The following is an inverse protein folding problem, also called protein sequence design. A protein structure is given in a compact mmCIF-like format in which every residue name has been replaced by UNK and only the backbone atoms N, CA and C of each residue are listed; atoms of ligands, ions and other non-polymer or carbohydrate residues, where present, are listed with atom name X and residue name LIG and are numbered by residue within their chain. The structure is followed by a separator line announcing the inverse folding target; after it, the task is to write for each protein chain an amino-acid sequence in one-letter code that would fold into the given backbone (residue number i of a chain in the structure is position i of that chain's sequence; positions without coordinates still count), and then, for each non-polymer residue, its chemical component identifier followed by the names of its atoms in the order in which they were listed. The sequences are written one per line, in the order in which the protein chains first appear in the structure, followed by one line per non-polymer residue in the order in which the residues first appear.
data_IF_256030565248
#
_entry.id   IF_256030565248
#
_cell.length_a   1.000
_cell.length_b   1.000
_cell.length_c   1.000
_cell.angle_alpha   90.00
_cell.angle_beta   90.00
_cell.angle_gamma   90.00
#
_symmetry.space_group_name_H-M   'P 1'
#
loop_
_entity.id
_entity.type
_entity.pdbx_description
1 polymer ?
#
# COMPACT_ATOMS: atom_id res chain seq x y z
N UNK A 1 -8.49 18.30 27.71
CA UNK A 1 -7.92 17.07 27.41
C UNK A 1 -7.25 17.23 25.73
N UNK A 2 -5.64 17.36 26.51
CA UNK A 2 -4.65 17.40 25.73
C UNK A 2 -4.33 16.04 24.79
N UNK A 3 -5.12 16.41 23.45
CA UNK A 3 -4.81 15.10 22.24
C UNK A 3 -3.59 15.40 21.96
N UNK A 4 -3.53 14.42 22.79
CA UNK A 4 -1.60 13.89 21.73
C UNK A 4 -1.77 13.68 20.66
N UNK A 5 -1.06 14.54 19.96
CA UNK A 5 -0.86 15.23 18.24
C UNK A 5 0.33 13.84 18.32
N UNK A 6 -0.01 12.79 17.63
CA UNK A 6 1.31 11.85 17.08
C UNK A 6 1.46 12.39 16.20
N UNK A 7 2.85 13.09 15.45
CA UNK A 7 3.82 13.53 14.84
C UNK A 7 3.96 12.80 13.49
N UNK A 8 2.81 12.78 12.97
CA UNK A 8 2.81 11.71 11.83
C UNK A 8 3.56 12.74 10.63
N UNK A 9 4.87 11.61 10.79
CA UNK A 9 5.94 12.56 9.36
C UNK A 9 5.35 11.36 8.38
N UNK A 10 4.91 12.25 7.02
CA UNK A 10 4.55 11.90 5.90
C UNK A 10 5.73 11.35 5.02
N UNK A 11 5.63 9.71 4.76
CA UNK A 11 7.20 9.60 4.05
C UNK A 11 7.46 10.01 2.24
N UNK A 12 8.62 10.24 2.31
CA UNK A 12 8.94 11.26 1.00
C UNK A 12 8.21 12.33 0.53
N UNK A 13 7.66 12.79 1.75
CA UNK A 13 6.23 14.00 1.12
C UNK A 13 6.85 14.97 0.06
N UNK A 14 8.18 15.39 0.34
CA UNK A 14 8.60 16.86 -0.95
C UNK A 14 8.44 15.67 -2.38
N UNK A 15 9.48 15.03 -2.16
CA UNK A 15 10.17 14.04 -3.82
C UNK A 15 8.97 13.23 -3.90
N UNK A 16 7.65 12.82 -3.39
CA UNK A 16 6.40 12.24 -4.21
C UNK A 16 5.24 13.60 -4.84
N UNK A 17 5.45 14.90 -3.97
CA UNK A 17 4.54 15.53 -4.68
C UNK A 17 5.18 16.18 -5.95
N UNK A 18 6.97 16.43 -5.98
CA UNK A 18 7.81 16.71 -6.87
C UNK A 18 7.67 15.93 -7.94
N UNK A 19 7.30 14.89 -7.97
CA UNK A 19 7.44 13.83 -8.81
C UNK A 19 6.12 13.64 -9.15
N UNK A 20 4.88 13.95 -8.61
CA UNK A 20 3.81 14.16 -9.49
C UNK A 20 3.84 15.58 -10.52
N UNK A 21 4.78 16.65 -10.41
CA UNK A 21 4.81 17.20 -11.61
C UNK A 21 3.51 18.17 -11.32
N UNK A 22 2.86 18.86 -10.28
CA UNK A 22 1.57 19.08 -10.36
C UNK A 22 1.53 20.56 -10.56
N UNK A 23 0.30 20.24 -11.72
CA UNK A 23 -0.31 21.57 -12.45
C UNK A 23 -1.40 22.17 -11.71
N UNK A 24 -1.36 23.13 -11.73
CA UNK A 24 -2.02 23.87 -10.47
C UNK A 24 -3.96 23.54 -11.00
N UNK A 25 -4.18 23.85 -12.05
CA UNK A 25 -5.90 23.32 -12.68
C UNK A 25 -6.28 22.06 -13.25
N UNK A 26 -5.24 21.07 -13.19
CA UNK A 26 -5.63 19.82 -13.05
C UNK A 26 -6.16 18.93 -12.42
N UNK A 27 -6.44 17.85 -12.46
CA UNK A 27 -6.78 16.49 -11.32
C UNK A 27 -5.91 15.44 -10.82
N UNK A 28 -5.77 15.12 -9.77
CA UNK A 28 -5.48 14.42 -9.26
C UNK A 28 -5.61 13.64 -8.47
N UNK A 29 -4.66 12.20 -8.08
CA UNK A 29 -5.56 11.30 -7.25
C UNK A 29 -4.82 11.05 -6.30
N UNK A 30 -4.94 11.18 -5.08
CA UNK A 30 -4.11 9.95 -3.65
C UNK A 30 -4.97 8.73 -3.54
N UNK A 31 -4.51 7.52 -3.63
CA UNK A 31 -5.37 6.16 -3.40
C UNK A 31 -5.13 5.88 -1.96
N UNK A 32 -4.59 6.32 -1.40
CA UNK A 32 -4.07 6.16 0.16
C UNK A 32 -3.90 7.13 0.99
N UNK A 33 -5.03 8.05 1.17
CA UNK A 33 -4.71 9.80 1.76
C UNK A 33 -4.38 9.24 3.33
N UNK A 34 -4.54 8.52 3.79
CA UNK A 34 -4.40 8.19 5.73
C UNK A 34 -4.29 9.50 6.30
N UNK A 35 -3.46 10.21 6.89
CA UNK A 35 -3.88 11.51 7.22
C UNK A 35 -3.46 12.50 6.86
N UNK A 36 -3.77 12.89 5.35
CA UNK A 36 -3.74 13.59 4.44
C UNK A 36 -2.92 14.56 4.12
N UNK A 37 -1.24 13.85 4.61
CA UNK A 37 0.15 14.17 4.58
C UNK A 37 0.44 15.08 2.62
N UNK A 38 0.20 13.85 2.04
CA UNK A 38 0.65 14.16 0.56
C UNK A 38 -0.87 14.84 0.10
N UNK A 39 -1.83 14.52 0.23
CA UNK A 39 -3.15 15.51 -0.25
C UNK A 39 -3.02 16.71 0.36
N UNK A 40 -2.82 17.21 1.21
CA UNK A 40 -2.57 18.68 2.09
C UNK A 40 -1.62 19.09 0.76
N UNK A 41 -0.39 18.45 0.76
CA UNK A 41 0.88 19.20 -0.09
C UNK A 41 0.11 19.55 -1.66
N UNK A 42 -0.31 18.29 -2.26
CA UNK A 42 -0.73 18.61 -3.20
C UNK A 42 -1.98 19.36 -3.53
N UNK A 43 -2.97 19.73 -2.67
CA UNK A 43 -3.73 20.60 -2.73
C UNK A 43 -3.17 22.19 -2.82
N UNK A 44 -1.87 22.47 -1.55
CA UNK A 44 -1.26 23.45 -1.71
C UNK A 44 -0.19 24.21 -2.70
N UNK A 45 -0.70 23.04 -4.02
CA UNK A 45 0.07 23.34 -5.43
C UNK A 45 -0.91 23.33 -6.02
N UNK A 46 -2.49 23.36 -6.16
CA UNK A 46 -3.24 23.31 -6.66
C UNK A 46 -4.30 24.95 -6.69
N UNK A 47 -4.87 25.11 -7.62
CA UNK A 47 -6.10 26.76 -8.03
C UNK A 47 -6.86 26.23 -7.74
N UNK A 48 -7.82 27.21 -7.39
CA UNK A 48 -9.31 26.84 -7.52
C UNK A 48 -10.11 26.07 -8.17
N UNK A 49 -9.26 25.74 -9.33
CA UNK A 49 -9.79 25.34 -10.86
C UNK A 49 -9.05 23.51 -10.73
N UNK A 50 -7.90 23.57 -9.91
CA UNK A 50 -8.01 21.77 -10.00
C UNK A 50 -8.38 21.34 -8.47
N UNK A 51 -8.36 19.49 -8.65
CA UNK A 51 -9.06 19.03 -8.08
C UNK A 51 -8.39 17.85 -7.55
N UNK A 52 -8.42 17.35 -6.20
CA UNK A 52 -7.92 15.94 -5.81
C UNK A 52 -8.66 15.00 -5.39
N UNK A 53 -9.25 13.91 -5.62
CA UNK A 53 -9.71 12.85 -5.46
C UNK A 53 -8.74 11.93 -4.78
N UNK A 54 -9.42 11.59 -3.54
CA UNK A 54 -8.63 10.72 -3.11
C UNK A 54 -9.36 9.33 -2.14
N UNK A 55 -8.87 8.37 -1.77
CA UNK A 55 -9.45 7.63 -1.65
C UNK A 55 -8.66 6.64 -0.35
N UNK A 56 -9.59 6.19 0.63
CA UNK A 56 -9.06 5.60 1.64
C UNK A 56 -9.99 4.63 2.01
N UNK A 57 -9.69 2.67 2.34
CA UNK A 57 -10.59 1.97 3.17
C UNK A 57 -10.67 2.83 5.05
N UNK A 58 -9.83 3.33 5.71
CA UNK A 58 -10.41 3.89 6.86
C UNK A 58 -11.34 4.57 7.09
N UNK A 59 -12.55 4.56 7.77
CA UNK A 59 -13.13 4.89 8.67
C UNK A 59 -12.32 6.71 8.87
N UNK A 60 -11.48 6.30 9.40
CA UNK A 60 -10.85 7.69 10.24
C UNK A 60 -10.04 7.96 9.72
N UNK A 61 -9.65 7.77 8.44
CA UNK A 61 -8.98 8.37 7.54
C UNK A 61 -10.22 9.17 6.42
N UNK A 62 -11.11 8.58 6.13
CA UNK A 62 -12.60 9.73 5.71
C UNK A 62 -12.51 10.58 6.18
N UNK A 63 -12.73 10.59 7.66
CA UNK A 63 -13.59 11.77 8.84
C UNK A 63 -12.37 12.52 8.77
N UNK A 64 -10.92 11.99 8.83
CA UNK A 64 -10.36 13.05 8.88
C UNK A 64 -9.87 14.04 7.26
N UNK A 65 -9.85 13.29 5.99
CA UNK A 65 -10.73 14.30 5.08
C UNK A 65 -11.73 15.29 4.63
N UNK A 66 -13.03 14.77 4.98
CA UNK A 66 -14.07 15.65 5.29
C UNK A 66 -13.66 16.53 6.46
N UNK A 67 -13.02 16.42 7.25
CA UNK A 67 -12.87 18.06 8.37
C UNK A 67 -11.71 18.77 7.88
N UNK A 68 -11.20 18.37 6.70
CA UNK A 68 -10.27 19.66 5.93
C UNK A 68 -10.79 20.62 5.51
N UNK A 69 -11.96 20.64 5.06
CA UNK A 69 -13.35 21.43 4.70
C UNK A 69 -12.70 21.55 3.31
N UNK A 70 -11.84 21.15 2.84
CA UNK A 70 -11.81 21.88 1.07
C UNK A 70 -12.14 21.62 -0.40
N UNK A 71 -12.71 22.46 -0.76
CA UNK A 71 -13.84 22.49 -1.61
C UNK A 71 -13.10 21.44 -2.75
N UNK A 72 -11.78 21.70 -3.17
CA UNK A 72 -10.92 20.81 -4.22
C UNK A 72 -10.59 19.50 -3.94
N UNK A 73 -11.18 18.90 -2.44
CA UNK A 73 -10.80 17.47 -2.21
C UNK A 73 -12.23 16.65 -2.22
N UNK A 74 -12.15 15.31 -3.08
CA UNK A 74 -13.26 14.55 -3.21
C UNK A 74 -12.90 13.44 -2.32
N UNK A 75 -12.87 13.08 -1.26
CA UNK A 75 -13.20 11.62 -0.33
C UNK A 75 -13.70 10.72 -0.68
N UNK A 76 -13.45 9.26 -0.72
CA UNK A 76 -14.23 8.23 -1.34
C UNK A 76 -13.97 6.74 -0.56
N UNK A 77 -14.74 6.47 0.12
CA UNK A 77 -14.33 5.80 1.30
C UNK A 77 -14.11 3.89 0.76
N UNK A 78 -13.59 4.07 -0.18
CA UNK A 78 -13.41 2.70 -1.14
C UNK A 78 -11.84 2.30 -1.03
N UNK A 79 -11.64 1.32 -1.56
CA UNK A 79 -10.03 0.92 -1.82
C UNK A 79 -9.37 0.90 -3.02
N UNK A 80 -8.38 1.47 -2.90
CA UNK A 80 -7.86 1.90 -4.12
C UNK A 80 -8.07 1.35 -5.90
N UNK A 81 -8.34 -0.10 -6.12
CA UNK A 81 -9.13 -0.74 -6.88
C UNK A 81 -10.02 -0.14 -7.38
N UNK A 82 -10.62 0.99 -6.77
CA UNK A 82 -11.75 1.70 -7.23
C UNK A 82 -11.64 2.70 -8.29
N UNK A 83 -9.91 2.90 -8.71
CA UNK A 83 -9.66 4.13 -9.39
C UNK A 83 -10.14 3.25 -10.58
N UNK A 84 -10.48 2.64 -10.64
CA UNK A 84 -11.00 2.04 -12.22
C UNK A 84 -12.24 2.39 -12.59
N UNK A 85 -12.88 3.26 -11.67
CA UNK A 85 -14.33 3.37 -11.95
C UNK A 85 -14.15 5.29 -12.41
N UNK A 86 -13.16 5.76 -12.21
CA UNK A 86 -12.66 6.90 -13.02
C UNK A 86 -12.57 7.29 -14.71
N UNK A 87 -13.08 8.14 -15.12
CA UNK A 87 -13.23 8.23 -16.46
C UNK A 87 -11.47 7.88 -17.19
N UNK A 88 -11.49 7.28 -18.32
CA UNK A 88 -10.22 7.36 -19.20
C UNK A 88 -9.45 8.79 -19.36
N UNK A 89 -7.84 9.16 -19.68
CA UNK A 89 -7.15 9.83 -19.43
C UNK A 89 -7.68 11.38 -18.76
N UNK A 90 -8.22 11.37 -17.53
CA UNK A 90 -9.10 12.43 -16.62
C UNK A 90 -8.32 12.47 -15.98
N UNK A 91 -7.13 12.23 -15.20
CA UNK A 91 -5.95 12.82 -14.44
C UNK A 91 -4.41 13.18 -14.75
N UNK A 92 -4.16 13.90 -14.43
CA UNK A 92 -2.11 14.51 -14.56
C UNK A 92 -1.48 13.00 -13.51
N UNK A 93 -1.68 13.27 -12.68
CA UNK A 93 -1.11 11.89 -11.76
C UNK A 93 -1.75 11.11 -10.74
N UNK A 94 -1.25 10.16 -10.15
CA UNK A 94 -1.91 9.22 -9.11
C UNK A 94 -0.67 8.43 -8.57
N UNK A 95 -1.24 9.15 -6.88
CA UNK A 95 0.19 8.88 -5.93
C UNK A 95 -0.70 7.42 -5.43
N UNK A 96 0.21 6.74 -5.02
CA UNK A 96 0.13 5.29 -4.26
C UNK A 96 0.89 5.60 -3.23
N UNK A 97 1.06 5.35 -1.52
CA UNK A 97 1.90 5.46 -0.42
C UNK A 97 1.20 4.25 0.42
N UNK A 98 1.37 3.49 -0.10
CA UNK A 98 1.18 1.92 -0.11
C UNK A 98 1.54 1.37 1.65
N UNK A 99 0.49 0.24 2.32
CA UNK A 99 0.77 -0.21 3.47
C UNK A 99 0.11 0.57 4.46
N UNK A 100 0.48 1.04 5.83
CA UNK A 100 -0.34 1.09 6.93
C UNK A 100 0.05 2.53 7.41
N UNK A 101 -0.96 3.53 7.79
CA UNK A 101 -1.17 4.42 8.25
C UNK A 101 -0.27 4.76 9.63
N UNK A 102 0.32 5.53 10.30
CA UNK A 102 1.11 5.21 11.88
C UNK A 102 -0.08 5.21 12.70
N UNK A 103 -1.31 5.73 12.46
CA UNK A 103 -2.52 6.01 13.45
C UNK A 103 -2.75 4.17 13.30
N UNK A 104 -2.95 3.21 12.58
CA UNK A 104 -3.20 2.23 12.19
C UNK A 104 -2.32 1.35 13.44
N UNK A 105 -1.25 1.66 13.18
CA UNK A 105 0.08 0.61 13.88
C UNK A 105 0.11 1.55 15.35
N UNK A 106 0.03 2.83 15.65
CA UNK A 106 0.22 3.12 16.87
C UNK A 106 -1.45 2.69 17.74
N UNK A 107 -2.26 2.62 17.16
CA UNK A 107 -3.65 2.32 17.87
C UNK A 107 -3.32 1.21 18.31
N UNK A 108 -3.61 0.09 19.57
CA UNK A 108 -3.23 -0.91 19.64
C UNK A 108 -4.68 -2.04 19.68
N UNK A 109 -5.77 -1.09 19.46
CA UNK A 109 -7.28 -1.92 19.46
C UNK A 109 -7.50 -2.26 17.71
N UNK A 110 -6.57 -1.31 17.05
CA UNK A 110 -6.12 -2.01 15.54
C UNK A 110 -5.81 -3.19 15.35
N UNK A 111 -4.93 -3.77 16.21
CA UNK A 111 -4.11 -5.01 15.86
C UNK A 111 -2.94 -4.89 15.05
N UNK A 112 -2.76 -3.93 14.20
CA UNK A 112 -1.45 -3.93 13.20
C UNK A 112 -0.15 -3.98 14.21
N UNK A 113 0.03 -3.92 15.49
CA UNK A 113 1.07 -3.83 16.06
C UNK A 113 1.23 -5.25 17.07
N UNK A 114 2.57 -5.93 17.39
CA UNK A 114 2.68 -6.65 18.74
C UNK A 114 3.56 -5.60 19.49
N UNK A 115 3.55 -4.43 19.50
CA UNK A 115 4.40 -3.57 20.50
C UNK A 115 3.45 -3.33 21.84
N UNK A 116 2.28 -3.25 21.68
CA UNK A 116 1.02 -3.20 22.60
C UNK A 116 0.48 -3.85 22.20
N UNK A 117 -0.47 -5.03 23.64
CA UNK A 117 -1.13 -5.85 23.40
C UNK A 117 -2.25 -5.43 22.78
N UNK A 118 -3.69 -5.72 21.93
CA UNK A 118 -4.48 -5.21 21.65
C UNK A 118 -5.10 -6.79 20.54
N UNK A 119 -6.72 -6.70 20.01
CA UNK A 119 -7.19 -7.58 19.30
C UNK A 119 -6.18 -7.58 18.46
N UNK A 120 -6.22 -9.05 17.40
CA UNK A 120 -5.84 -9.81 16.86
C UNK A 120 -6.54 -9.24 15.27
N UNK A 121 -6.95 -7.77 14.68
CA UNK A 121 -7.85 -7.44 13.89
C UNK A 121 -7.48 -7.39 12.42
N UNK A 122 -6.35 -6.16 12.53
CA UNK A 122 -5.48 -6.05 11.41
C UNK A 122 -6.57 -5.58 9.92
N UNK A 123 -7.46 -5.10 10.23
CA UNK A 123 -8.48 -4.87 9.33
C UNK A 123 -8.23 -3.37 9.01
N UNK A 124 -8.14 -2.67 7.68
CA UNK A 124 -8.36 -1.68 7.46
C UNK A 124 -9.19 -0.54 7.50
N UNK A 125 -9.91 -1.45 6.68
CA UNK A 125 -12.51 -0.99 6.91
C UNK A 125 -12.42 -2.00 8.26
N UNK A 126 -12.60 -1.35 9.42
CA UNK A 126 -13.20 -2.12 10.77
C UNK A 126 -14.47 -2.30 10.13
N UNK A 127 -15.20 -1.80 9.54
CA UNK A 127 -17.05 -1.24 9.83
C UNK A 127 -17.26 -2.96 8.67
N UNK A 128 -16.21 -3.53 7.98
CA UNK A 128 -16.56 -4.95 7.60
C UNK A 128 -15.93 -5.93 7.45
N UNK A 129 -16.14 -7.16 6.61
CA UNK A 129 -15.10 -8.23 6.48
C UNK A 129 -14.45 -9.00 7.82
N UNK A 130 -13.88 -9.92 7.72
CA UNK A 130 -13.33 -10.77 8.91
C UNK A 130 -12.07 -10.30 9.38
N UNK A 131 -11.78 -10.04 10.70
CA UNK A 131 -10.45 -10.17 11.47
C UNK A 131 -9.49 -11.21 11.07
N UNK A 132 -8.57 -11.24 11.62
CA UNK A 132 -7.54 -12.03 11.35
C UNK A 132 -7.67 -13.08 12.36
N UNK A 133 -8.38 -13.09 13.66
CA UNK A 133 -8.64 -13.68 14.52
C UNK A 133 -10.17 -14.93 14.04
N UNK A 134 -10.46 -14.01 12.95
CA UNK A 134 -12.36 -15.04 12.72
C UNK A 134 -11.93 -15.59 11.72
N UNK A 135 -10.78 -15.03 10.80
CA UNK A 135 -10.13 -16.06 9.99
C UNK A 135 -9.41 -17.34 10.42
N UNK A 136 -8.70 -17.24 11.25
CA UNK A 136 -7.77 -17.83 11.80
C UNK A 136 -8.24 -19.38 12.82
N UNK A 137 -9.56 -19.05 13.05
CA UNK A 137 -10.89 -19.72 13.54
C UNK A 137 -10.60 -20.83 12.67
N UNK A 138 -10.94 -20.39 11.45
CA UNK A 138 -11.75 -21.69 10.19
C UNK A 138 -10.87 -21.67 9.50
N UNK A 139 -9.80 -21.73 9.04
CA UNK A 139 -8.65 -21.38 8.01
C UNK A 139 -8.15 -22.54 8.01
N UNK A 140 -8.10 -23.30 6.95
CA UNK A 140 -7.18 -24.89 7.05
C UNK A 140 -5.82 -24.64 7.00
N UNK A 141 -4.81 -26.01 7.59
CA UNK A 141 -3.49 -25.32 8.17
C UNK A 141 -2.85 -25.25 6.85
N UNK A 142 -3.19 -25.95 5.38
CA UNK A 142 -2.34 -25.67 4.51
C UNK A 142 -2.64 -23.89 3.87
N UNK A 143 -4.27 -23.19 4.13
CA UNK A 143 -4.16 -22.03 3.86
C UNK A 143 -3.49 -21.19 4.54
N UNK A 144 -3.19 -21.34 5.83
CA UNK A 144 -2.53 -20.28 6.69
C UNK A 144 -0.95 -20.48 6.09
N UNK A 145 -0.30 -21.73 6.36
CA UNK A 145 0.70 -21.74 5.52
C UNK A 145 1.20 -21.23 4.51
N UNK A 146 -0.10 -21.19 3.84
CA UNK A 146 0.28 -20.35 2.37
C UNK A 146 0.37 -18.84 2.37
N UNK A 147 -0.46 -18.46 2.88
CA UNK A 147 -0.67 -16.99 3.19
C UNK A 147 0.66 -16.71 4.28
N UNK A 148 1.37 -17.13 5.02
CA UNK A 148 2.01 -16.81 5.92
C UNK A 148 3.52 -16.84 4.38
N UNK A 149 4.09 -18.27 3.78
CA UNK A 149 4.98 -18.12 2.78
C UNK A 149 4.63 -17.15 1.94
N UNK A 150 3.85 -17.15 1.21
CA UNK A 150 3.81 -16.27 -0.34
C UNK A 150 3.56 -14.73 -0.09
N UNK A 151 2.81 -14.62 1.36
CA UNK A 151 2.64 -12.92 1.55
C UNK A 151 3.75 -12.69 2.65
N UNK A 152 4.26 -13.74 3.14
CA UNK A 152 5.25 -13.19 4.56
C UNK A 152 6.96 -13.10 4.15
N UNK A 153 7.01 -13.86 3.11
CA UNK A 153 8.49 -14.71 2.75
C UNK A 153 8.81 -15.31 3.84
N UNK A 154 7.91 -15.50 4.76
CA UNK A 154 8.40 -16.93 5.74
C UNK A 154 8.96 -18.15 5.35
N UNK A 155 10.35 -19.05 6.39
CA UNK A 155 10.47 -19.79 6.08
C UNK A 155 10.18 -21.20 6.90
N UNK A 156 9.48 -20.46 7.92
CA UNK A 156 8.75 -21.43 9.22
C UNK A 156 7.30 -21.66 8.61
N UNK A 157 6.76 -21.13 7.63
CA UNK A 157 5.40 -20.90 7.66
C UNK A 157 4.46 -21.98 7.93
N UNK A 158 4.88 -23.43 7.22
CA UNK A 158 4.21 -24.73 7.76
C UNK A 158 4.69 -24.60 9.17
N UNK A 159 5.33 -24.84 9.80
CA UNK A 159 5.64 -24.50 11.43
C UNK A 159 4.85 -24.05 12.33
N UNK A 160 4.69 -22.63 11.36
CA UNK A 160 3.38 -21.72 12.38
C UNK A 160 2.06 -21.53 12.06
N UNK A 161 2.07 -22.16 10.70
CA UNK A 161 -0.04 -22.55 10.18
C UNK A 161 0.52 -23.90 11.66
N UNK A 162 1.02 -24.89 11.48
CA UNK A 162 0.60 -26.06 12.52
C UNK A 162 0.88 -25.49 14.12
N UNK A 163 1.45 -24.60 14.24
CA UNK A 163 1.32 -24.49 16.14
C UNK A 163 -0.01 -23.73 16.16
N UNK A 164 -0.26 -22.68 15.17
CA UNK A 164 -1.57 -22.08 15.01
C UNK A 164 -2.95 -22.94 14.92
N UNK A 165 -2.93 -23.69 14.36
CA UNK A 165 -3.72 -24.90 14.38
C UNK A 165 -4.10 -25.54 15.17
N UNK A 166 -2.72 -26.43 15.83
CA UNK A 166 -2.57 -27.04 17.30
C UNK A 166 -3.43 -26.03 18.40
N UNK A 167 -3.03 -25.03 18.61
CA UNK A 167 -3.24 -23.86 19.43
C UNK A 167 -5.08 -23.82 19.44
N UNK A 168 -5.73 -23.40 17.93
CA UNK A 168 -7.26 -23.70 17.63
C UNK A 168 -7.80 -24.73 18.24
N UNK A 169 -7.49 -25.96 17.95
CA UNK A 169 -8.29 -27.24 18.03
C UNK A 169 -7.54 -27.73 19.88
N UNK A 170 -6.65 -27.05 20.23
CA UNK A 170 -7.21 -27.01 21.96
C UNK A 170 -8.15 -25.98 22.35
N UNK A 171 -8.64 -24.89 21.63
CA UNK A 171 -9.53 -24.21 22.18
C UNK A 171 -8.86 -23.21 22.64
N UNK A 172 -7.26 -22.98 22.41
CA UNK A 172 -6.16 -21.98 22.72
C UNK A 172 -6.18 -20.85 22.04
N UNK A 173 -6.86 -20.63 21.17
CA UNK A 173 -6.50 -19.95 19.69
C UNK A 173 -5.87 -17.83 20.30
N UNK A 174 -4.56 -17.72 20.38
CA UNK A 174 -4.18 -16.18 20.77
C UNK A 174 -5.12 -15.67 19.76
N UNK A 175 -6.31 -14.27 20.71
CA UNK A 175 -6.95 -13.58 20.23
C UNK A 175 -6.81 -12.15 20.40
N UNK A 176 -4.95 -12.19 20.76
CA UNK A 176 -4.83 -11.03 20.85
C UNK A 176 -3.19 -10.50 20.36
N UNK A 177 -2.62 -9.46 20.12
CA UNK A 177 -1.36 -9.44 19.14
C UNK A 177 -0.29 -9.72 19.93
N UNK A 178 0.07 -9.69 21.08
CA UNK A 178 1.22 -10.59 21.75
C UNK A 178 1.04 -11.92 22.18
N UNK A 179 -0.47 -12.69 22.14
CA UNK A 179 -0.26 -13.74 22.53
C UNK A 179 0.10 -14.44 21.35
N UNK A 180 0.01 -14.30 20.03
CA UNK A 180 -0.08 -14.66 18.14
C UNK A 180 1.68 -14.54 18.54
N UNK A 181 2.22 -12.95 18.74
CA UNK A 181 3.30 -12.90 18.39
C UNK A 181 4.79 -13.72 19.32
N UNK A 182 3.91 -13.87 20.31
CA UNK A 182 4.96 -15.16 21.28
C UNK A 182 4.69 -16.00 20.74
N UNK A 183 3.42 -17.00 20.03
CA UNK A 183 3.65 -18.30 19.70
C UNK A 183 4.22 -18.59 18.50
N UNK A 184 4.20 -17.74 17.75
CA UNK A 184 5.26 -17.53 16.02
C UNK A 184 7.03 -17.66 16.79
N UNK A 185 7.23 -16.46 17.32
CA UNK A 185 8.36 -16.53 17.64
C UNK A 185 9.20 -17.82 19.14
N UNK A 186 8.12 -18.72 19.12
CA UNK A 186 8.49 -20.18 19.40
C UNK A 186 8.89 -21.02 18.14
N UNK A 187 8.40 -20.86 17.43
CA UNK A 187 8.42 -21.79 16.15
C UNK A 187 10.10 -21.06 15.15
N UNK A 188 9.81 -19.77 14.91
CA UNK A 188 10.79 -18.74 14.32
C UNK A 188 11.62 -18.70 14.92
N UNK A 189 12.69 -19.79 14.77
CA UNK A 189 14.52 -19.48 15.35
C UNK A 189 15.38 -18.97 14.69
N UNK A 190 14.96 -18.44 13.61
CA UNK A 190 16.19 -17.26 13.00
C UNK A 190 15.13 -16.15 13.26
N UNK A 191 16.98 -14.76 13.94
CA UNK A 191 16.53 -14.12 14.33
C UNK A 191 17.26 -12.87 13.40
N UNK A 192 16.76 -11.98 12.20
CA UNK A 192 17.71 -11.31 11.45
C UNK A 192 17.76 -9.75 12.72
N UNK A 193 19.08 -9.52 12.97
CA UNK A 193 19.15 -8.55 13.77
C UNK A 193 18.27 -7.24 13.75
N UNK A 194 17.27 -7.11 14.99
CA UNK A 194 16.69 -5.73 15.22
C UNK A 194 15.12 -6.24 14.19
N UNK A 195 15.02 -7.41 14.13
CA UNK A 195 13.59 -7.71 13.42
C UNK A 195 13.15 -8.38 15.30
N UNK A 196 11.71 -8.60 14.91
CA UNK A 196 10.92 -9.65 15.40
C UNK A 196 10.47 -10.75 15.15
N UNK A 197 10.60 -11.88 15.32
CA UNK A 197 10.14 -13.08 14.54
C UNK A 197 8.78 -12.88 13.97
N UNK A 198 8.10 -12.60 14.59
CA UNK A 198 6.40 -12.29 14.56
C UNK A 198 6.49 -11.05 13.14
N UNK A 199 7.04 -10.57 12.70
CA UNK A 199 6.96 -9.52 11.83
C UNK A 199 6.79 -9.75 10.40
N UNK A 200 7.57 -11.01 9.87
CA UNK A 200 6.98 -11.29 8.62
C UNK A 200 5.36 -12.05 8.41
N UNK A 201 4.87 -12.80 9.60
CA UNK A 201 3.80 -13.38 9.80
C UNK A 201 2.65 -12.89 10.17
N UNK A 202 2.84 -11.63 11.01
CA UNK A 202 1.68 -10.20 10.68
C UNK A 202 1.69 -9.61 9.39
N UNK A 203 2.94 -8.93 8.98
CA UNK A 203 2.97 -8.73 7.43
C UNK A 203 1.94 -9.65 6.77
N UNK A 204 1.92 -10.77 6.32
CA UNK A 204 1.26 -11.48 5.88
C UNK A 204 -0.33 -11.52 5.82
N UNK A 205 -0.44 -11.93 7.23
CA UNK A 205 -1.64 -11.56 7.75
C UNK A 205 -2.06 -10.29 7.33
N UNK A 206 -1.76 -9.53 7.76
CA UNK A 206 -2.29 -7.83 7.36
C UNK A 206 -2.55 -7.84 5.35
N UNK A 207 -1.99 -8.36 4.97
CA UNK A 207 -1.92 -8.52 3.47
C UNK A 207 -2.75 -9.18 2.82
N UNK A 208 -3.17 -10.28 3.51
CA UNK A 208 -4.34 -10.97 3.19
C UNK A 208 -5.68 -10.50 3.58
N UNK A 209 -5.79 -10.25 4.75
CA UNK A 209 -6.82 -9.62 5.18
C UNK A 209 -7.17 -8.66 4.47
N UNK A 210 -6.80 -7.34 4.27
CA UNK A 210 -6.88 -6.17 3.45
C UNK A 210 -6.87 -6.83 1.80
N UNK A 211 -6.71 -7.76 1.24
CA UNK A 211 -6.40 -8.08 -0.16
C UNK A 211 -5.40 -6.81 -1.05
N UNK A 212 -4.25 -6.46 -0.25
CA UNK A 212 -3.17 -5.55 -0.92
C UNK A 212 -2.73 -5.63 -1.91
N UNK A 213 -1.98 -7.13 -2.57
CA UNK A 213 -1.94 -7.01 -3.71
C UNK A 213 -2.53 -7.31 -4.69
N UNK A 214 -3.49 -8.04 -4.58
CA UNK A 214 -4.34 -7.84 -5.40
C UNK A 214 -5.31 -6.12 -5.83
N UNK A 215 -5.16 -5.49 -5.27
CA UNK A 215 -5.83 -4.54 -5.30
C UNK A 215 -4.68 -3.35 -5.55
N UNK A 216 -3.72 -3.38 -5.30
CA UNK A 216 -2.57 -2.82 -6.28
C UNK A 216 -2.19 -3.15 -7.52
N UNK A 217 -2.69 -4.55 -7.95
CA UNK A 217 -2.64 -5.20 -9.23
C UNK A 217 -3.64 -3.91 -10.12
N UNK A 218 -5.23 -4.10 -9.17
CA UNK A 218 -6.48 -3.83 -10.38
C UNK A 218 -5.10 -2.30 -10.26
N UNK A 219 -5.39 -1.42 -9.42
CA UNK A 219 -5.19 0.08 -9.21
C UNK A 219 -3.38 0.06 -10.11
N UNK A 220 -2.72 -0.65 -10.32
CA UNK A 220 -1.80 -0.50 -11.09
C UNK A 220 -2.27 -0.28 -12.60
N UNK A 221 -3.05 -1.53 -12.70
CA UNK A 221 -3.90 -1.60 -14.36
C UNK A 221 -4.77 -0.35 -14.41
N UNK A 222 -5.52 -0.23 -13.65
CA UNK A 222 -6.40 1.22 -13.55
C UNK A 222 -5.60 2.71 -14.07
N UNK A 223 -4.56 2.39 -13.50
CA UNK A 223 -3.70 3.52 -13.70
C UNK A 223 -3.55 4.29 -15.05
N UNK A 224 -3.19 2.97 -16.01
CA UNK A 224 -3.18 2.93 -17.35
C UNK A 224 -3.96 3.58 -18.36
N UNK A 225 -5.53 3.05 -17.67
CA UNK A 225 -6.52 3.93 -18.10
C UNK A 225 -7.14 5.31 -17.91
N UNK A 226 -6.50 5.86 -16.68
CA UNK A 226 -7.57 7.44 -16.20
C UNK A 226 -5.91 8.42 -16.41
N UNK A 227 -4.96 7.52 -16.41
CA UNK A 227 -4.25 8.76 -16.87
C UNK A 227 -3.93 9.48 -17.65
N UNK A 228 -4.22 10.76 -18.06
CA UNK A 228 -3.80 11.38 -19.18
C UNK A 228 -2.24 11.21 -19.78
N UNK A 229 -2.12 11.45 -21.19
CA UNK A 229 -0.90 11.69 -21.76
C UNK A 229 0.00 12.57 -21.07
N UNK A 230 1.21 12.77 -20.22
CA UNK A 230 2.07 13.68 -20.17
C UNK A 230 1.63 12.99 -18.26
N UNK A 231 1.10 12.21 -18.09
CA UNK A 231 0.62 12.37 -16.44
C UNK A 231 1.29 11.40 -15.74
N UNK A 232 1.94 11.31 -14.27
CA UNK A 232 2.32 10.76 -13.86
C UNK A 232 1.65 9.56 -12.37
N UNK A 233 2.49 8.45 -13.03
CA UNK A 233 2.35 7.51 -11.95
C UNK A 233 3.20 7.32 -10.65
N UNK A 234 3.11 7.96 -9.45
CA UNK A 234 4.15 7.56 -8.43
C UNK A 234 3.73 6.73 -7.67
N UNK A 235 4.40 5.61 -6.74
CA UNK A 235 4.20 4.35 -5.93
C UNK A 235 5.53 4.35 -5.06
N UNK A 236 4.70 4.61 -4.05
CA UNK A 236 5.80 4.36 -2.33
C UNK A 236 5.51 3.34 -1.66
N UNK A 237 6.21 2.30 -1.83
CA UNK A 237 6.37 0.82 -2.12
C UNK A 237 7.54 0.35 -0.28
N UNK A 238 6.58 0.01 0.46
CA UNK A 238 7.81 -0.31 1.99
C UNK A 238 8.26 -1.69 2.04
N UNK A 239 7.68 -2.80 1.43
CA UNK A 239 8.30 -4.28 1.05
C UNK A 239 8.39 -4.53 -0.65
N UNK A 240 9.38 -5.47 -0.16
CA UNK A 240 9.73 -6.27 -1.27
C UNK A 240 8.84 -6.94 -2.40
N UNK A 241 6.97 -6.94 -2.50
CA UNK A 241 6.29 -7.69 -2.68
C UNK A 241 5.87 -6.94 -3.24
N UNK A 242 5.40 -5.56 -2.39
CA UNK A 242 4.93 -4.07 -3.28
C UNK A 242 6.06 -3.65 -4.04
N UNK A 243 7.12 -3.35 -3.94
CA UNK A 243 8.23 -2.98 -4.81
C UNK A 243 8.34 -3.86 -6.28
N UNK A 244 8.07 -5.15 -5.95
CA UNK A 244 8.83 -6.49 -6.85
C UNK A 244 7.65 -5.94 -8.63
N UNK A 245 6.01 -5.80 -7.73
CA UNK A 245 4.67 -5.94 -8.61
C UNK A 245 5.01 -4.46 -8.99
N UNK A 246 5.43 -3.62 -8.58
CA UNK A 246 5.28 -2.22 -9.14
C UNK A 246 6.54 -1.66 -10.28
N UNK A 247 7.74 -2.48 -9.83
CA UNK A 247 8.66 -2.63 -10.69
C UNK A 247 8.57 -3.41 -11.81
N UNK A 248 7.92 -4.63 -11.69
CA UNK A 248 7.44 -5.46 -13.05
C UNK A 248 6.30 -4.61 -13.58
N UNK A 249 5.50 -4.03 -13.28
CA UNK A 249 4.57 -3.43 -14.21
C UNK A 249 5.16 -2.41 -14.96
N UNK A 250 5.48 -1.45 -14.09
CA UNK A 250 6.42 -0.55 -15.34
C UNK A 250 7.48 -0.83 -16.13
N UNK A 251 8.04 -2.26 -15.63
CA UNK A 251 8.85 -2.50 -16.86
C UNK A 251 8.54 -3.10 -17.88
N UNK A 252 7.00 -3.95 -17.52
CA UNK A 252 5.99 -4.73 -18.75
C UNK A 252 5.34 -3.24 -19.59
N UNK A 253 5.40 -1.88 -19.41
CA UNK A 253 4.67 -0.80 -20.00
C UNK A 253 5.72 -0.07 -20.34
N UNK A 254 7.24 -0.02 -20.18
CA UNK A 254 7.60 0.93 -20.72
C UNK A 254 9.01 0.33 -21.34
N UNK A 255 9.47 -0.85 -21.72
CA UNK A 255 10.42 -1.86 -22.18
C UNK A 255 10.12 -2.89 -23.20
N UNK A 256 10.73 -2.32 -24.23
CA UNK A 256 10.31 -3.52 -24.91
C UNK A 256 11.12 -4.44 -25.18
N UNK A 257 10.58 -5.86 -24.95
CA UNK A 257 11.39 -6.93 -24.76
C UNK A 257 11.72 -7.73 -25.67
N UNK A 258 12.19 -7.59 -26.71
CA UNK A 258 12.58 -8.57 -27.75
C UNK A 258 12.53 -9.86 -27.59
N UNK A 259 11.86 -10.57 -28.57
CA UNK A 259 11.22 -11.74 -28.11
C UNK A 259 12.10 -12.51 -29.49
N UNK A 260 12.85 -13.26 -29.53
CA UNK A 260 13.57 -14.12 -30.82
C UNK A 260 12.56 -15.16 -31.25
N UNK A 261 11.66 -15.34 -30.96
CA UNK A 261 10.37 -16.29 -31.05
C UNK A 261 10.06 -15.78 -32.52
N UNK A 262 9.57 -14.38 -32.23
CA UNK A 262 8.95 -13.48 -33.51
C UNK A 262 9.74 -12.52 -33.86
N UNK A 263 10.01 -12.11 -34.54
CA UNK A 263 11.47 -11.51 -35.10
C UNK A 263 10.97 -10.57 -35.45
N UNK A 264 10.23 -10.67 -35.99
CA UNK A 264 9.24 -9.69 -37.08
C UNK A 264 7.75 -9.59 -36.78
N UNK A 265 7.69 -9.31 -35.35
CA UNK A 265 6.67 -8.96 -34.58
C UNK A 265 6.34 -7.37 -34.84
N UNK A 266 5.34 -6.71 -34.91
CA UNK A 266 5.10 -5.39 -34.77
C UNK A 266 5.37 -4.65 -33.24
N UNK A 267 5.89 -3.92 -32.92
CA UNK A 267 6.89 -3.42 -31.59
C UNK A 267 5.48 -3.13 -30.39
N UNK A 268 5.45 -3.44 -29.27
CA UNK A 268 4.49 -3.57 -28.61
C UNK A 268 4.44 -2.30 -28.23
N UNK A 269 3.13 -1.31 -28.30
CA UNK A 269 2.67 -0.03 -27.54
C UNK A 269 3.18 0.04 -26.12
N UNK A 270 3.98 0.82 -25.55
CA UNK A 270 4.50 0.88 -24.27
C UNK A 270 4.17 2.44 -23.50
N UNK A 271 2.68 1.94 -23.11
CA UNK A 271 1.92 3.66 -22.45
C UNK A 271 2.43 4.11 -21.71
N UNK A 272 4.10 3.90 -20.89
CA UNK A 272 4.94 4.59 -20.07
C UNK A 272 6.17 4.85 -20.12
N UNK A 273 6.97 5.73 -19.60
CA UNK A 273 8.10 5.60 -19.94
C UNK A 273 8.32 6.05 -18.26
N UNK A 274 9.25 4.96 -18.01
CA UNK A 274 10.37 4.62 -16.54
C UNK A 274 11.22 5.86 -16.23
N UNK A 275 10.72 6.37 -15.02
CA UNK A 275 11.58 8.03 -14.87
C UNK A 275 12.43 7.39 -14.05
N UNK A 276 12.13 6.31 -13.19
CA UNK A 276 13.54 6.04 -12.19
C UNK A 276 12.49 5.81 -11.10
N UNK A 277 13.58 5.12 -10.13
CA UNK A 277 13.44 4.92 -8.92
C UNK A 277 14.41 5.72 -7.44
N UNK A 278 13.68 6.09 -6.41
CA UNK A 278 14.21 6.87 -5.10
C UNK A 278 13.89 6.27 -4.33
N UNK A 279 14.93 6.68 -3.06
CA UNK A 279 14.83 6.03 -1.80
C UNK A 279 15.00 7.61 -0.62
N UNK A 280 14.39 7.07 0.47
CA UNK A 280 14.36 8.57 1.50
C UNK A 280 15.89 8.61 1.59
N UNK A 281 15.84 9.85 2.40
CA UNK A 281 17.37 10.59 2.57
C UNK A 281 17.57 9.56 3.64
N UNK A 282 18.81 9.87 4.03
CA UNK A 282 19.38 9.54 5.67
C UNK A 282 18.96 10.05 6.61
N UNK A 283 18.89 12.00 6.46
CA UNK A 283 18.00 12.37 6.89
C UNK A 283 16.86 12.15 7.72
N UNK A 284 15.96 11.84 6.44
CA UNK A 284 14.41 11.47 6.44
C UNK A 284 14.62 9.86 7.24
N UNK A 285 15.49 9.14 7.08
CA UNK A 285 15.43 8.03 7.48
C UNK A 285 15.52 7.88 9.81
N UNK A 286 16.59 9.45 9.26
CA UNK A 286 16.84 9.32 10.97
C UNK A 286 15.84 9.90 12.07
N UNK A 287 15.16 10.76 11.26
CA UNK A 287 13.91 11.52 11.94
C UNK A 287 12.56 10.42 11.65
N UNK A 288 12.34 9.46 11.05
CA UNK A 288 11.10 8.76 10.75
C UNK A 288 11.70 7.57 10.27
N UNK A 289 12.35 6.20 11.29
CA UNK A 289 12.79 5.13 10.90
C UNK A 289 11.84 4.37 9.90
N UNK A 290 10.55 4.73 10.19
CA UNK A 290 9.28 3.92 9.23
C UNK A 290 9.89 3.80 7.60
N UNK A 291 10.09 5.13 7.31
CA UNK A 291 10.60 5.12 6.03
C UNK A 291 11.89 4.88 5.41
N UNK A 292 12.69 3.56 6.06
CA UNK A 292 13.96 2.82 6.14
C UNK A 292 13.60 2.34 4.54
N UNK A 293 12.88 1.21 4.67
CA UNK A 293 12.49 0.20 3.81
C UNK A 293 11.67 1.04 2.10
N UNK A 294 11.12 2.32 2.67
CA UNK A 294 10.51 2.88 1.46
C UNK A 294 11.20 2.96 -0.20
N UNK A 295 10.71 2.57 -1.11
CA UNK A 295 10.61 2.75 -2.41
C UNK A 295 9.89 3.50 -3.46
N UNK A 296 10.41 4.70 -3.43
CA UNK A 296 9.79 5.47 -4.21
C UNK A 296 10.12 5.06 -6.16
N UNK A 297 9.03 4.65 -6.65
CA UNK A 297 8.90 4.26 -8.52
C UNK A 297 8.08 5.53 -9.18
N UNK A 298 8.46 6.30 -10.13
CA UNK A 298 7.96 6.69 -11.02
C UNK A 298 7.60 6.57 -12.28
N UNK A 299 6.57 6.65 -13.01
CA UNK A 299 6.42 6.31 -14.81
C UNK A 299 5.28 7.70 -15.24
N UNK A 300 5.72 7.63 -16.43
CA UNK A 300 4.97 9.13 -17.14
C UNK A 300 4.14 8.33 -17.89
N UNK A 301 2.95 8.41 -18.43
CA UNK A 301 2.00 7.99 -19.36
C UNK A 301 2.81 8.74 -20.68
N UNK A 302 2.75 7.87 -21.39
CA UNK A 302 2.73 8.69 -22.90
C UNK A 302 1.78 8.23 -23.91
N UNK A 303 1.28 9.45 -24.86
CA UNK A 303 0.60 8.73 -25.80
C UNK A 303 1.14 8.19 -26.73
N UNK A 304 0.20 7.12 -27.14
CA UNK A 304 0.20 5.40 -27.51
C UNK A 304 0.04 6.24 -29.05
N UNK A 305 0.42 5.06 -30.43
CA UNK A 305 0.24 5.76 -31.68
C UNK A 305 -1.09 5.82 -31.66
N UNK A 306 -2.08 4.84 -31.66
CA UNK A 306 -3.74 4.53 -31.63
C UNK A 306 -4.66 6.12 -30.77
N UNK A 307 -4.07 6.57 -29.91
CA UNK A 307 -4.58 8.06 -29.26
C UNK A 307 -3.96 9.53 -30.08
N UNK A 308 -3.06 8.89 -31.15
CA UNK A 308 -3.13 9.89 -31.92
C UNK A 308 -3.57 10.32 -33.35
N UNK A 309 -4.03 8.55 -33.58
CA UNK A 309 -5.05 8.82 -34.72
C UNK A 309 -6.07 9.04 -34.67
#
# INVERSE_FOLDING_TARGET
MATTEWAHTTVMLKEAVEALDVQAEATYVDTTFGRGGHARRILDSLSPQGNLIAFDKDPQAVETAQALGDPRLQIRHQGFAALNQLPPNSVKGVLMDLGVSSPQIDNPQRGFSFRQDGPLDMRMDSSKGQSVYEWLAHAKTEQIAEVIRDLGEERFANGVAKAITAKRDAGQLPDTTLGMAALVAEVVKTREPGQNPATRTFQAFRMFINGELDELQQALDASLHVLAPGGRLVVISFHSLEDRMVKQFIAKHSREVYDRRTPFAAAPELPLRALGRQRPSAEEVKANPRSRSAIMRVAERISTAREQA
#
